data_IF_552365071089
#
_entry.id   IF_552365071089
#
_cell.length_a   1.000
_cell.length_b   1.000
_cell.length_c   1.000
_cell.angle_alpha   90.00
_cell.angle_beta   90.00
_cell.angle_gamma   90.00
#
_symmetry.space_group_name_H-M   'P 1'
#
loop_
_entity.id
_entity.type
_entity.pdbx_description
1 polymer ?
#
# COMPACT_ATOMS: atom_id res chain seq x y z
N UNK A 1 9.57 -4.58 5.50
CA UNK A 1 8.64 -3.87 4.68
C UNK A 1 8.13 -2.44 5.66
N UNK A 2 7.66 -1.51 5.25
CA UNK A 2 7.60 0.13 6.13
C UNK A 2 6.29 -0.06 5.62
N UNK A 3 4.97 -0.43 6.63
CA UNK A 3 3.82 -0.14 6.55
C UNK A 3 2.81 0.22 7.87
N UNK A 4 1.73 1.22 8.03
CA UNK A 4 1.44 0.65 9.13
C UNK A 4 0.45 -0.40 9.66
N UNK A 5 0.80 -0.40 11.35
CA UNK A 5 0.53 -2.01 11.48
C UNK A 5 -1.50 -2.29 11.41
N UNK A 6 -2.18 -0.85 11.65
CA UNK A 6 -3.47 -0.92 11.41
C UNK A 6 -3.71 -1.59 10.14
N UNK A 7 -3.14 -1.35 8.96
CA UNK A 7 -3.56 -1.99 7.88
C UNK A 7 -3.21 -3.66 7.66
N UNK A 8 -2.37 -4.07 8.64
CA UNK A 8 -2.33 -5.60 8.50
C UNK A 8 -3.12 -6.01 9.26
N UNK A 9 -3.71 -5.18 10.46
CA UNK A 9 -4.48 -5.71 11.20
C UNK A 9 -6.00 -5.72 10.56
N UNK A 10 -6.22 -4.82 9.37
CA UNK A 10 -7.45 -4.68 8.35
C UNK A 10 -7.20 -5.54 7.34
N UNK A 11 -6.23 -5.95 6.74
CA UNK A 11 -5.92 -7.04 6.04
C UNK A 11 -5.84 -8.56 6.58
N UNK A 12 -5.88 -8.58 7.76
CA UNK A 12 -6.01 -9.95 8.39
C UNK A 12 -7.75 -10.34 8.32
N UNK A 13 -8.34 -8.93 9.15
CA UNK A 13 -10.12 -9.01 9.31
C UNK A 13 -10.66 -9.26 7.65
N UNK A 14 -10.07 -8.61 6.57
CA UNK A 14 -10.57 -8.25 4.95
C UNK A 14 -10.24 -10.13 4.40
N UNK A 15 -9.15 -10.55 4.68
CA UNK A 15 -8.65 -12.22 4.76
C UNK A 15 -9.89 -13.12 5.08
N UNK A 16 -10.14 -13.40 6.57
CA UNK A 16 -10.92 -13.84 7.27
C UNK A 16 -12.56 -13.89 6.86
N UNK A 17 -12.88 -12.85 6.63
CA UNK A 17 -14.33 -12.72 5.61
C UNK A 17 -14.10 -12.80 4.51
N UNK A 18 -13.26 -12.93 3.47
CA UNK A 18 -13.42 -13.16 1.96
C UNK A 18 -12.57 -11.45 1.45
N UNK A 19 -12.85 -10.81 1.86
CA UNK A 19 -12.86 -9.92 0.93
C UNK A 19 -11.71 -9.53 0.17
N UNK A 20 -10.54 -10.31 0.31
CA UNK A 20 -8.99 -10.30 -0.30
C UNK A 20 -8.87 -10.32 -1.47
N UNK A 21 -10.21 -10.69 -1.88
CA UNK A 21 -10.40 -11.12 -3.86
C UNK A 21 -11.28 -9.61 -4.46
N UNK A 22 -11.59 -8.97 -4.04
CA UNK A 22 -12.86 -7.84 -3.95
C UNK A 22 -11.91 -7.12 -4.50
N UNK A 23 -11.94 -5.95 -5.89
CA UNK A 23 -11.39 -4.80 -6.50
C UNK A 23 -11.94 -3.89 -5.80
N UNK A 24 -10.81 -3.20 -5.29
CA UNK A 24 -10.91 -1.77 -4.83
C UNK A 24 -10.57 -0.19 -5.24
N UNK A 25 -10.83 0.71 -5.52
CA UNK A 25 -10.06 1.94 -5.76
C UNK A 25 -9.85 2.45 -4.57
N UNK A 26 -8.99 3.27 -4.53
CA UNK A 26 -8.04 3.92 -4.22
C UNK A 26 -7.84 5.23 -4.62
N UNK A 27 -7.63 6.26 -3.89
CA UNK A 27 -7.21 7.83 -4.56
C UNK A 27 -5.94 8.14 -3.51
N UNK A 28 -5.04 8.71 -4.25
CA UNK A 28 -3.51 9.06 -3.50
C UNK A 28 -3.79 10.51 -3.63
N UNK A 29 -4.11 11.28 -2.50
CA UNK A 29 -4.04 12.88 -2.40
C UNK A 29 -3.12 13.11 -0.64
N UNK A 30 -2.64 14.50 -1.61
CA UNK A 30 -2.17 15.21 -0.51
C UNK A 30 -2.96 16.63 0.03
N UNK A 31 -3.20 16.75 1.18
CA UNK A 31 -4.07 17.81 2.27
C UNK A 31 -3.97 19.21 1.90
N UNK A 32 -2.35 19.44 2.00
CA UNK A 32 -1.66 20.98 2.20
C UNK A 32 -0.94 20.87 1.20
N UNK A 33 -0.62 22.02 0.83
CA UNK A 33 1.34 22.21 0.06
C UNK A 33 1.85 22.95 1.02
N UNK A 34 2.89 22.30 0.89
CA UNK A 34 4.39 22.81 1.92
C UNK A 34 4.21 24.33 1.84
N UNK A 35 4.93 24.88 2.55
CA UNK A 35 5.20 26.58 2.42
C UNK A 35 4.52 27.54 2.29
N UNK A 36 2.94 27.03 2.37
CA UNK A 36 1.96 27.62 1.65
C UNK A 36 1.69 28.11 0.23
N UNK A 37 2.29 27.46 -0.63
CA UNK A 37 1.97 27.66 -1.92
C UNK A 37 0.55 27.52 -2.17
N UNK A 38 0.10 27.21 -3.68
CA UNK A 38 -0.81 27.11 -4.40
C UNK A 38 -1.03 25.84 -5.03
N UNK A 39 -0.06 25.22 -4.89
CA UNK A 39 -0.02 24.22 -5.82
C UNK A 39 1.02 23.11 -5.66
N UNK A 40 1.25 21.52 -6.03
CA UNK A 40 2.26 21.02 -6.05
C UNK A 40 2.59 20.69 -7.80
N UNK A 41 4.02 20.26 -7.59
CA UNK A 41 4.14 19.32 -8.93
C UNK A 41 4.08 17.72 -8.64
N UNK A 42 3.76 17.21 -9.50
CA UNK A 42 3.55 15.55 -9.73
C UNK A 42 4.97 15.06 -9.81
N UNK A 43 5.33 14.19 -9.32
CA UNK A 43 6.47 13.67 -9.19
C UNK A 43 6.79 12.49 -8.32
N UNK A 44 7.64 11.67 -9.02
CA UNK A 44 7.82 10.50 -8.11
C UNK A 44 6.95 9.25 -8.89
N UNK A 45 6.75 9.21 -9.69
CA UNK A 45 5.99 7.86 -10.63
C UNK A 45 6.51 6.59 -10.66
N UNK A 46 7.99 6.63 -11.09
CA UNK A 46 8.87 5.76 -11.37
C UNK A 46 9.01 4.92 -10.11
N UNK A 47 9.46 5.96 -9.31
CA UNK A 47 9.50 4.92 -7.75
C UNK A 47 8.51 4.23 -7.18
N UNK A 48 7.28 5.01 -7.25
CA UNK A 48 5.76 4.14 -6.92
C UNK A 48 6.07 2.82 -7.72
N UNK A 49 6.08 2.73 -9.07
CA UNK A 49 5.71 2.01 -9.75
C UNK A 49 7.00 0.47 -9.41
N UNK A 50 8.39 1.19 -9.01
CA UNK A 50 9.01 0.27 -9.12
C UNK A 50 9.09 -0.41 -7.27
N UNK A 51 8.61 1.02 -6.42
CA UNK A 51 8.65 -0.20 -5.15
C UNK A 51 6.75 -1.21 -5.24
N UNK A 52 5.77 -0.84 -5.64
CA UNK A 52 4.90 -1.82 -6.03
C UNK A 52 5.51 -3.13 -6.97
N UNK A 53 6.57 -3.34 -7.91
CA UNK A 53 6.82 -4.22 -8.80
C UNK A 53 7.77 -4.78 -7.63
N UNK A 54 8.26 -4.39 -7.09
CA UNK A 54 9.52 -5.10 -5.76
C UNK A 54 8.37 -5.99 -4.53
N UNK A 55 7.37 -4.88 -4.27
CA UNK A 55 6.37 -4.92 -3.20
C UNK A 55 6.52 -6.59 -2.69
N UNK A 56 7.20 -7.02 -1.73
CA UNK A 56 6.90 -9.01 -0.90
C UNK A 56 7.53 -8.76 0.59
N UNK A 57 7.04 -9.37 1.20
CA UNK A 57 7.03 -9.24 2.69
C UNK A 57 8.61 -11.05 2.85
N UNK A 58 9.10 -10.01 3.62
CA UNK A 58 10.58 -11.25 3.71
C UNK A 58 10.02 -12.57 5.04
N UNK A 59 10.95 -13.62 4.87
CA UNK A 59 10.85 -13.84 5.64
C UNK A 59 10.91 -13.66 7.11
N UNK A 60 11.76 -12.93 7.31
CA UNK A 60 11.87 -12.27 8.73
C UNK A 60 10.77 -11.27 9.22
N UNK A 61 10.21 -10.23 8.09
CA UNK A 61 8.72 -9.75 8.55
C UNK A 61 7.26 -10.69 8.80
N UNK A 62 7.08 -11.91 8.39
CA UNK A 62 6.55 -13.09 8.54
C UNK A 62 7.02 -13.54 10.12
N UNK A 63 8.18 -13.86 10.12
CA UNK A 63 8.31 -14.36 11.50
C UNK A 63 7.75 -12.91 12.65
N UNK A 64 8.50 -11.86 12.02
CA UNK A 64 7.76 -10.58 13.18
C UNK A 64 6.25 -10.96 13.34
N UNK A 65 5.70 -11.14 12.19
CA UNK A 65 4.14 -10.59 12.30
C UNK A 65 3.46 -11.66 12.95
N UNK A 66 3.97 -12.49 13.02
CA UNK A 66 3.58 -14.41 13.76
C UNK A 66 3.80 -14.21 15.39
N UNK A 67 4.95 -13.50 15.69
CA UNK A 67 5.43 -13.15 16.92
C UNK A 67 4.55 -12.28 17.59
N UNK A 68 3.70 -11.96 17.22
CA UNK A 68 2.86 -10.86 17.28
C UNK A 68 1.27 -11.62 18.28
N UNK A 69 1.02 -12.68 17.52
CA UNK A 69 -0.09 -13.61 17.74
C UNK A 69 -1.46 -13.89 17.56
N UNK A 70 -1.58 -12.55 16.83
CA UNK A 70 -2.98 -12.01 16.69
C UNK A 70 -3.20 -12.27 14.97
N UNK A 71 -2.27 -12.49 13.90
CA UNK A 71 -2.93 -12.80 12.45
C UNK A 71 -2.86 -14.45 12.80
N UNK A 72 -3.34 -14.72 11.69
CA UNK A 72 -4.27 -16.06 11.02
C UNK A 72 -3.02 -16.78 10.34
N UNK A 73 -2.42 -17.65 10.63
CA UNK A 73 -1.52 -18.53 9.55
C UNK A 73 -1.65 -18.20 7.91
N UNK A 74 -2.87 -18.78 7.94
CA UNK A 74 -3.85 -18.18 6.42
C UNK A 74 -3.50 -16.92 5.58
N UNK A 75 -3.71 -15.98 6.80
CA UNK A 75 -3.20 -14.59 6.38
C UNK A 75 -1.68 -14.52 6.20
N UNK A 76 -1.14 -15.02 7.06
CA UNK A 76 0.87 -14.68 7.04
C UNK A 76 0.78 -15.73 5.50
N UNK A 77 0.48 -16.63 5.37
CA UNK A 77 0.56 -17.60 4.15
C UNK A 77 0.58 -16.46 2.83
N UNK A 78 -0.87 -15.86 3.06
CA UNK A 78 -1.38 -15.02 1.61
C UNK A 78 -0.31 -14.07 1.51
N UNK A 79 0.46 -13.18 2.95
CA UNK A 79 1.23 -12.41 2.43
C UNK A 79 2.60 -12.74 2.18
N UNK A 80 3.12 -13.85 2.72
CA UNK A 80 4.55 -14.79 2.09
C UNK A 80 4.14 -14.66 0.61
N UNK A 81 3.22 -15.02 -0.33
CA UNK A 81 3.39 -15.10 -1.62
C UNK A 81 2.72 -14.00 -2.05
N UNK A 82 2.17 -12.77 -1.28
CA UNK A 82 1.76 -11.90 -1.67
C UNK A 82 2.41 -11.19 -3.09
N UNK A 83 1.73 -10.47 -4.27
CA UNK A 83 2.14 -9.73 -5.05
C UNK A 83 1.02 -8.74 -5.22
N UNK A 84 1.86 -7.49 -6.18
CA UNK A 84 0.64 -6.41 -6.40
C UNK A 84 0.15 -7.09 -7.90
N UNK A 85 -1.55 -7.12 -8.07
CA UNK A 85 -2.37 -7.22 -9.21
C UNK A 85 -3.26 -6.16 -9.34
N UNK A 86 -2.94 -5.06 -9.57
CA UNK A 86 -3.66 -4.30 -9.81
C UNK A 86 -3.13 -3.11 -10.88
N UNK A 87 -3.56 -1.82 -11.26
CA UNK A 87 -4.24 -0.71 -12.23
C UNK A 87 -3.45 0.23 -12.06
N UNK A 88 -2.59 1.49 -11.88
CA UNK A 88 -2.05 2.65 -11.25
C UNK A 88 -2.51 3.65 -12.40
N UNK A 89 -3.29 4.54 -11.83
CA UNK A 89 -3.68 5.86 -13.35
C UNK A 89 -3.18 7.37 -12.38
N UNK A 90 -2.41 8.04 -13.25
CA UNK A 90 -1.63 8.76 -12.75
C UNK A 90 -1.31 9.62 -13.83
N UNK A 91 -1.40 11.36 -13.12
CA UNK A 91 -1.17 12.52 -14.06
C UNK A 91 0.43 11.87 -14.26
N UNK A 92 0.84 12.94 -15.79
CA UNK A 92 2.26 12.58 -15.89
C UNK A 92 3.17 13.26 -15.10
N UNK A 93 4.69 13.00 -15.10
CA UNK A 93 5.38 13.90 -14.11
C UNK A 93 5.31 15.05 -14.47
N UNK A 94 5.53 16.00 -13.74
CA UNK A 94 5.16 17.48 -13.76
C UNK A 94 4.00 18.25 -13.86
N UNK A 95 3.24 17.30 -13.50
CA UNK A 95 2.08 18.19 -14.01
C UNK A 95 2.19 19.20 -12.35
N UNK A 96 1.07 20.47 -12.46
CA UNK A 96 0.51 20.86 -11.34
C UNK A 96 -0.75 20.18 -10.37
N UNK A 97 -0.76 20.18 -9.69
CA UNK A 97 -1.63 19.08 -8.79
C UNK A 97 -2.46 20.28 -7.50
N UNK A 98 -3.54 19.66 -7.27
CA UNK A 98 -3.48 20.82 -6.31
C UNK A 98 -4.39 19.77 -4.95
N UNK A 99 -4.30 20.14 -3.64
CA UNK A 99 -4.64 19.65 -2.28
C UNK A 99 -6.22 18.76 -2.48
N UNK A 100 -6.24 17.89 -2.17
CA UNK A 100 -7.60 17.14 -2.37
C UNK A 100 -8.23 16.69 -3.27
#
# INVERSE_FOLDING_TARGET
MLCDFYELTMGNGYYRNGFYKRNVYFDVFFRNVPDGGGFAIAAGLEQIVEYIQQLHFSDDDIAYLRSKGIFDEGFLNYLKNFKFHGDIYAVPEGTPVFPG
#
